data_IF_379137008242
#
_entry.id   IF_379137008242
#
_cell.length_a   1.000
_cell.length_b   1.000
_cell.length_c   1.000
_cell.angle_alpha   90.00
_cell.angle_beta   90.00
_cell.angle_gamma   90.00
#
_symmetry.space_group_name_H-M   'P 1'
#
loop_
_entity.id
_entity.type
_entity.pdbx_description
1 polymer ?
#
# COMPACT_ATOMS: atom_id res chain seq x y z
N UNK A 1 1.46 3.25 24.36
CA UNK A 1 1.47 2.95 23.63
C UNK A 1 1.52 1.65 22.64
N UNK A 2 0.40 1.29 21.43
CA UNK A 2 0.28 -0.09 20.45
C UNK A 2 1.06 0.16 19.61
N UNK A 3 1.64 -0.79 18.59
CA UNK A 3 2.37 -1.02 17.21
C UNK A 3 2.03 -2.28 16.80
N UNK A 4 1.04 -2.56 17.46
CA UNK A 4 0.63 -4.13 16.49
C UNK A 4 -0.01 -3.49 15.48
N UNK A 5 0.51 -4.31 13.96
CA UNK A 5 -0.26 -4.06 12.84
C UNK A 5 0.37 -3.10 12.34
N UNK A 6 1.63 -2.30 13.33
CA UNK A 6 2.56 -1.67 12.19
C UNK A 6 3.93 -1.46 11.78
N UNK A 7 3.93 -0.38 11.14
CA UNK A 7 5.56 -0.48 10.63
C UNK A 7 6.06 0.44 11.12
N UNK A 8 7.19 0.36 11.49
CA UNK A 8 8.20 0.80 12.74
C UNK A 8 9.58 0.71 12.85
N UNK A 9 10.24 1.40 12.55
CA UNK A 9 11.94 1.58 12.35
C UNK A 9 12.34 2.01 13.87
N UNK A 10 13.14 1.10 14.51
CA UNK A 10 13.73 1.44 15.77
C UNK A 10 15.31 1.87 15.68
N UNK A 11 15.54 2.84 15.92
CA UNK A 11 16.77 2.80 16.39
C UNK A 11 17.59 2.80 18.15
N UNK A 12 19.03 1.96 18.13
CA UNK A 12 19.43 1.74 19.33
C UNK A 12 20.35 0.37 19.67
N UNK A 13 20.66 0.61 20.54
CA UNK A 13 22.03 -0.74 21.00
C UNK A 13 21.32 -1.72 21.61
N UNK A 14 21.54 -3.11 20.39
CA UNK A 14 21.28 -4.65 20.88
C UNK A 14 21.82 -4.57 22.02
N UNK A 15 20.88 -5.21 22.86
CA UNK A 15 21.23 -5.40 24.74
C UNK A 15 20.82 -6.70 24.79
N UNK A 16 20.60 -7.92 23.79
CA UNK A 16 20.80 -9.45 23.69
C UNK A 16 19.73 -10.15 22.97
N UNK A 17 19.44 -10.85 23.43
CA UNK A 17 18.41 -12.09 22.76
C UNK A 17 17.78 -12.59 23.49
N UNK A 18 16.43 -12.63 23.34
CA UNK A 18 15.36 -13.47 24.08
C UNK A 18 14.63 -14.43 23.22
N UNK A 19 14.66 -15.61 24.00
CA UNK A 19 13.74 -17.11 23.73
C UNK A 19 12.20 -16.95 23.35
N UNK A 20 11.76 -17.09 22.14
CA UNK A 20 9.84 -17.30 22.50
C UNK A 20 9.81 -18.21 20.57
N UNK A 21 9.09 -17.80 20.23
CA UNK A 21 8.49 -18.60 18.97
C UNK A 21 7.24 -17.88 18.36
N UNK A 22 7.51 -18.08 17.20
CA UNK A 22 6.67 -17.90 16.15
C UNK A 22 5.37 -19.03 15.77
N UNK A 23 4.51 -18.61 15.79
CA UNK A 23 3.65 -19.90 15.96
C UNK A 23 4.02 -21.12 16.55
N UNK A 24 4.13 -21.98 15.86
CA UNK A 24 4.47 -22.89 17.72
C UNK A 24 6.26 -23.70 17.07
N UNK A 25 6.67 -22.85 16.31
CA UNK A 25 8.19 -23.09 15.91
C UNK A 25 9.19 -21.89 16.80
N UNK A 26 10.06 -22.61 17.83
CA UNK A 26 10.65 -21.81 18.72
C UNK A 26 11.67 -20.55 17.91
N UNK A 27 12.15 -19.64 18.25
CA UNK A 27 12.82 -18.72 17.56
C UNK A 27 13.27 -17.47 18.63
N UNK A 28 14.37 -17.10 18.25
CA UNK A 28 15.36 -16.48 18.81
C UNK A 28 14.81 -14.76 18.89
N UNK A 29 14.10 -14.21 19.42
CA UNK A 29 13.93 -12.31 19.46
C UNK A 29 15.33 -11.25 19.77
N UNK A 30 15.55 -10.88 18.95
CA UNK A 30 17.08 -9.83 19.07
C UNK A 30 16.33 -8.49 20.78
N UNK A 31 16.62 -8.35 21.40
CA UNK A 31 16.30 -7.66 22.21
C UNK A 31 17.01 -6.01 21.65
N UNK A 32 16.92 -5.25 22.02
CA UNK A 32 17.50 -3.61 21.72
C UNK A 32 16.68 -2.45 22.53
N UNK A 33 17.31 -1.82 23.04
CA UNK A 33 17.04 -0.78 23.94
C UNK A 33 16.83 0.15 22.49
N UNK A 34 15.30 0.73 22.55
CA UNK A 34 15.36 1.93 21.80
C UNK A 34 15.12 3.03 22.51
N UNK A 35 16.16 3.54 21.50
CA UNK A 35 16.28 5.48 21.71
C UNK A 35 15.54 6.05 21.04
N UNK A 36 15.41 5.98 19.97
CA UNK A 36 14.40 5.94 19.19
C UNK A 36 13.20 5.04 18.78
N UNK A 37 12.26 6.10 17.50
CA UNK A 37 11.32 5.42 16.65
C UNK A 37 11.00 6.17 15.85
N UNK A 38 10.33 5.52 14.56
CA UNK A 38 9.30 6.41 13.19
C UNK A 38 8.76 5.15 13.14
N UNK A 39 7.26 5.88 12.96
CA UNK A 39 6.13 5.14 12.64
C UNK A 39 5.56 5.25 11.07
N UNK A 40 5.24 4.44 10.27
CA UNK A 40 4.97 4.88 9.07
C UNK A 40 3.76 4.93 8.96
N UNK A 41 3.10 5.94 8.16
CA UNK A 41 1.71 5.77 8.06
C UNK A 41 1.61 4.77 6.43
N UNK A 42 1.14 3.74 6.82
CA UNK A 42 0.75 2.95 5.30
C UNK A 42 -0.71 3.48 4.72
N UNK A 43 -0.41 3.91 3.11
CA UNK A 43 -1.41 4.54 2.23
C UNK A 43 -1.97 3.46 1.08
N UNK A 44 -2.71 3.40 1.20
CA UNK A 44 -3.42 2.83 0.10
C UNK A 44 -3.92 3.19 -1.24
N UNK A 45 -3.19 3.83 -2.26
CA UNK A 45 -3.40 4.61 -3.20
C UNK A 45 -3.94 4.06 -4.22
N UNK A 46 -5.03 4.71 -4.83
CA UNK A 46 -6.26 3.82 -5.72
C UNK A 46 -5.62 4.49 -6.86
N UNK A 47 -4.66 4.30 -7.76
CA UNK A 47 -4.81 4.82 -9.64
C UNK A 47 -5.74 4.53 -10.26
N UNK A 48 -6.80 5.32 -10.39
CA UNK A 48 -7.52 5.19 -11.21
C UNK A 48 -7.43 4.99 -12.60
N UNK A 49 -7.40 4.30 -13.99
CA UNK A 49 -6.97 4.13 -15.18
C UNK A 49 -7.74 5.35 -15.99
N UNK A 50 -6.97 6.04 -16.83
CA UNK A 50 -7.33 7.08 -17.76
C UNK A 50 -8.93 7.05 -18.24
N UNK A 51 -9.53 8.04 -17.65
CA UNK A 51 -11.24 7.41 -18.65
C UNK A 51 -10.89 8.12 -20.31
N UNK A 52 -11.83 6.87 -20.48
CA UNK A 52 -11.98 6.96 -22.21
C UNK A 52 -12.17 8.12 -22.70
N UNK A 53 -11.68 9.17 -22.98
CA UNK A 53 -11.59 10.32 -23.59
C UNK A 53 -11.85 10.45 -24.71
N UNK A 54 -12.98 10.55 -25.22
CA UNK A 54 -13.68 10.96 -26.60
C UNK A 54 -12.55 11.76 -27.52
N UNK A 55 -12.12 11.10 -28.73
CA UNK A 55 -10.86 11.69 -29.87
C UNK A 55 -11.74 13.07 -30.08
N UNK A 56 -12.78 13.63 -29.59
CA UNK A 56 -13.20 14.98 -30.32
C UNK A 56 -13.77 15.71 -28.98
N UNK A 57 -13.48 15.56 -27.33
CA UNK A 57 -13.43 15.55 -26.53
C UNK A 57 -14.85 16.22 -26.40
N UNK A 58 -15.98 15.64 -26.66
CA UNK A 58 -17.48 16.41 -27.10
C UNK A 58 -18.19 16.01 -25.57
N UNK A 59 -17.71 14.66 -24.46
CA UNK A 59 -18.21 14.66 -23.52
C UNK A 59 -19.25 13.89 -22.81
N UNK A 60 -19.77 13.35 -22.57
CA UNK A 60 -21.33 12.07 -22.16
C UNK A 60 -22.27 12.59 -22.80
N UNK A 61 -22.58 12.12 -23.70
CA UNK A 61 -23.60 12.34 -24.85
C UNK A 61 -25.24 11.65 -24.18
N UNK A 62 -25.91 11.90 -24.01
CA UNK A 62 -27.19 11.50 -22.81
C UNK A 62 -27.99 10.68 -24.17
N UNK A 63 -27.70 10.33 -25.39
CA UNK A 63 -28.52 9.73 -26.21
C UNK A 63 -27.68 8.68 -27.33
N UNK A 64 -26.48 7.89 -26.33
CA UNK A 64 -25.65 7.07 -27.64
C UNK A 64 -26.17 5.50 -27.22
N UNK A 65 -26.73 4.98 -27.69
CA UNK A 65 -26.46 3.35 -27.73
C UNK A 65 -25.92 2.95 -28.78
N UNK A 66 -24.51 1.75 -28.47
CA UNK A 66 -23.94 1.59 -29.67
C UNK A 66 -22.56 2.63 -29.94
N UNK A 67 -21.43 2.07 -29.00
CA UNK A 67 -20.54 0.76 -30.34
C UNK A 67 -18.90 0.87 -29.63
N UNK A 68 -19.23 -0.42 -28.96
CA UNK A 68 -17.97 -1.10 -28.43
C UNK A 68 -16.50 -0.77 -28.73
N UNK A 69 -15.68 -0.59 -28.26
CA UNK A 69 -14.40 -0.52 -28.59
C UNK A 69 -13.76 0.04 -29.77
N UNK A 70 -13.07 1.35 -29.42
CA UNK A 70 -11.95 1.61 -30.38
C UNK A 70 -11.38 3.15 -29.54
N UNK A 71 -11.01 2.91 -27.61
CA UNK A 71 -10.52 3.44 -26.97
C UNK A 71 -9.31 2.20 -26.47
N UNK A 72 -8.44 2.96 -26.58
CA UNK A 72 -6.42 2.76 -26.76
C UNK A 72 -6.26 2.65 -25.03
N UNK A 73 -6.90 2.55 -24.43
CA UNK A 73 -6.82 2.27 -22.75
C UNK A 73 -7.28 0.93 -22.51
N UNK A 74 -6.48 0.69 -21.51
CA UNK A 74 -6.85 -0.93 -21.02
C UNK A 74 -8.22 -0.45 -19.79
N UNK A 75 -8.99 -1.26 -19.55
CA UNK A 75 -9.96 -0.73 -18.44
C UNK A 75 -9.42 -1.64 -17.56
N UNK A 76 -8.16 -1.93 -17.29
CA UNK A 76 -7.70 -2.67 -16.48
C UNK A 76 -7.67 -2.18 -14.69
N UNK A 77 -8.18 -3.26 -13.59
CA UNK A 77 -8.56 -3.08 -12.78
C UNK A 77 -7.96 -1.68 -11.73
N UNK A 78 -8.05 -0.67 -11.00
CA UNK A 78 -7.15 0.05 -10.44
C UNK A 78 -6.17 -0.80 -9.39
N UNK A 79 -4.85 -0.12 -9.79
CA UNK A 79 -4.24 -0.76 -9.14
C UNK A 79 -3.89 -0.53 -7.82
N UNK A 80 -4.37 -1.23 -6.95
CA UNK A 80 -4.12 -0.85 -5.36
C UNK A 80 -2.32 -1.18 -5.03
N UNK A 81 -1.70 -0.23 -5.01
CA UNK A 81 -0.27 0.04 -4.04
C UNK A 81 -0.34 0.28 -2.58
N UNK A 82 0.49 -0.31 -2.04
CA UNK A 82 0.49 0.07 -0.68
C UNK A 82 1.68 0.92 -0.80
N UNK A 83 1.70 1.73 -0.25
CA UNK A 83 2.94 3.13 -0.37
C UNK A 83 3.13 3.28 1.47
N UNK A 84 4.49 3.33 1.52
CA UNK A 84 4.90 3.79 2.96
C UNK A 84 5.13 5.56 3.19
N UNK A 85 4.04 5.67 3.93
CA UNK A 85 4.41 7.36 4.14
C UNK A 85 5.03 7.87 5.43
N UNK A 86 6.03 9.02 5.67
CA UNK A 86 6.68 9.57 6.48
C UNK A 86 5.18 10.17 7.51
#
# INVERSE_FOLDING_TARGET
MDFRGQLVTVVGPIAGVVDGKVGSTPYKFMLMNATGYKRWNVVQQVVMPPQPIDPWMLGPRPWGYGYGGWGWYNPGPAEVRNVVTE
#
